data_IF_349502205002
#
_entry.id   IF_349502205002
#
_cell.length_a   1.000
_cell.length_b   1.000
_cell.length_c   1.000
_cell.angle_alpha   90.00
_cell.angle_beta   90.00
_cell.angle_gamma   90.00
#
_symmetry.space_group_name_H-M   'P 1'
#
loop_
_entity.id
_entity.type
_entity.pdbx_description
1 polymer ?
#
# COMPACT_ATOMS: atom_id res chain seq x y z
N UNK A 1 -28.04 -5.87 57.06
CA UNK A 1 -26.96 -5.65 57.23
C UNK A 1 -26.66 -5.35 55.87
N UNK A 2 -26.33 -4.51 54.88
CA UNK A 2 -26.60 -4.17 53.78
C UNK A 2 -24.92 -3.28 53.66
N UNK A 3 -24.58 -3.21 52.05
CA UNK A 3 -23.42 -2.00 51.54
C UNK A 3 -22.17 -2.61 51.25
N UNK A 4 -21.60 -3.42 50.60
CA UNK A 4 -20.30 -3.35 50.25
C UNK A 4 -20.10 -3.86 48.39
N UNK A 5 -21.16 -3.77 47.75
CA UNK A 5 -21.21 -3.96 46.65
C UNK A 5 -21.07 -2.73 45.41
N UNK A 6 -21.17 -1.81 45.77
CA UNK A 6 -21.25 -0.49 45.12
C UNK A 6 -19.98 0.00 44.95
N UNK A 7 -18.12 -0.31 44.35
CA UNK A 7 -17.54 0.23 44.22
C UNK A 7 -17.71 0.61 42.72
N UNK A 8 -17.47 2.49 42.69
CA UNK A 8 -17.81 3.06 40.75
C UNK A 8 -16.77 2.48 39.99
N UNK A 9 -17.14 1.38 39.40
CA UNK A 9 -16.69 1.14 38.04
C UNK A 9 -15.89 2.76 37.09
N UNK A 10 -16.65 3.37 37.42
CA UNK A 10 -16.49 5.13 36.94
C UNK A 10 -14.93 5.89 37.25
N UNK A 11 -14.07 5.54 38.31
CA UNK A 11 -13.27 5.76 38.71
C UNK A 11 -11.88 5.25 38.13
N UNK A 12 -11.31 3.84 37.64
CA UNK A 12 -10.91 2.96 37.07
C UNK A 12 -10.70 3.65 35.12
N UNK A 13 -11.97 4.63 35.03
CA UNK A 13 -11.98 4.87 33.84
C UNK A 13 -11.56 6.40 33.01
N UNK A 14 -11.15 7.20 34.61
CA UNK A 14 -10.99 8.58 34.49
C UNK A 14 -9.40 9.04 34.70
N UNK A 15 -8.24 7.83 34.97
CA UNK A 15 -6.81 7.75 35.01
C UNK A 15 -6.35 7.70 33.64
N UNK A 16 -7.35 7.11 32.57
CA UNK A 16 -6.59 6.54 31.49
C UNK A 16 -6.38 7.65 30.25
N UNK A 17 -5.38 7.95 29.37
CA UNK A 17 -5.58 9.16 28.51
C UNK A 17 -5.95 9.12 27.79
N UNK A 18 -7.17 10.21 27.23
CA UNK A 18 -7.74 10.00 25.95
C UNK A 18 -7.64 9.91 24.51
N UNK A 19 -5.62 9.41 24.40
CA UNK A 19 -5.42 8.74 23.47
C UNK A 19 -5.56 7.60 23.40
N UNK A 20 -5.18 7.22 25.02
CA UNK A 20 -5.65 4.38 24.95
C UNK A 20 -7.05 4.65 25.08
N UNK A 21 -8.12 5.69 25.84
CA UNK A 21 -9.57 5.11 24.83
C UNK A 21 -9.57 5.60 23.44
N UNK A 22 -9.39 6.29 23.28
CA UNK A 22 -10.03 6.48 21.65
C UNK A 22 -8.92 5.44 20.60
N UNK A 23 -7.74 4.88 20.91
CA UNK A 23 -7.31 3.57 20.63
C UNK A 23 -7.69 2.58 20.54
N UNK A 24 -8.45 2.39 22.23
CA UNK A 24 -9.48 1.25 22.13
C UNK A 24 -10.33 1.30 21.80
N UNK A 25 -11.37 2.24 21.56
CA UNK A 25 -12.28 2.42 21.19
C UNK A 25 -12.42 1.91 19.39
N UNK A 26 -11.16 2.95 18.62
CA UNK A 26 -11.02 2.31 17.40
C UNK A 26 -10.81 1.04 16.98
N UNK A 27 -10.12 -0.06 17.82
CA UNK A 27 -9.85 -1.41 18.04
C UNK A 27 -11.09 -1.99 18.63
N UNK A 28 -11.92 -1.62 19.34
CA UNK A 28 -13.05 -1.84 19.54
C UNK A 28 -14.21 -2.24 18.29
N UNK A 29 -14.09 -1.03 17.43
CA UNK A 29 -15.09 -0.87 16.56
C UNK A 29 -14.59 -1.73 15.14
N UNK A 30 -13.35 -1.74 15.08
CA UNK A 30 -12.52 -2.40 14.10
C UNK A 30 -13.17 -4.19 14.32
N UNK A 31 -12.86 -4.66 15.61
CA UNK A 31 -13.46 -6.16 16.04
C UNK A 31 -14.81 -6.12 16.01
N UNK A 32 -15.65 -5.42 16.39
CA UNK A 32 -17.19 -5.38 16.29
C UNK A 32 -18.04 -5.16 14.78
N UNK A 33 -17.20 -4.63 13.66
CA UNK A 33 -17.16 -4.65 12.56
C UNK A 33 -16.56 -5.96 11.55
N UNK A 34 -15.79 -6.53 12.31
CA UNK A 34 -14.92 -8.06 11.58
C UNK A 34 -15.97 -8.65 11.74
N UNK A 35 -16.74 -8.68 12.77
CA UNK A 35 -17.80 -10.16 13.25
C UNK A 35 -19.13 -10.01 12.34
N UNK A 36 -19.74 -9.38 11.99
CA UNK A 36 -20.63 -9.55 10.92
C UNK A 36 -20.29 -9.87 9.50
N UNK A 37 -18.90 -8.92 9.37
CA UNK A 37 -18.12 -9.38 7.68
C UNK A 37 -17.74 -10.69 7.76
N UNK A 38 -17.27 -11.41 8.70
CA UNK A 38 -17.04 -12.69 9.02
C UNK A 38 -18.19 -13.81 8.78
N UNK A 39 -19.13 -13.40 8.77
CA UNK A 39 -20.63 -14.14 8.67
C UNK A 39 -21.29 -14.22 7.33
N UNK A 40 -20.63 -13.08 6.51
CA UNK A 40 -21.26 -13.27 4.59
C UNK A 40 -19.94 -13.96 4.18
N UNK A 41 -18.92 -13.73 4.30
CA UNK A 41 -17.21 -14.07 3.79
C UNK A 41 -16.37 -14.00 4.28
N UNK A 42 -15.84 -15.28 4.95
CA UNK A 42 -14.47 -15.58 5.15
C UNK A 42 -13.48 -14.88 5.13
N UNK A 43 -13.18 -14.11 3.78
CA UNK A 43 -12.15 -13.51 3.05
C UNK A 43 -11.78 -11.91 3.51
N UNK A 44 -13.41 -11.83 3.28
CA UNK A 44 -13.03 -10.68 3.75
C UNK A 44 -12.84 -9.70 5.21
N UNK A 45 -13.24 -10.30 6.02
CA UNK A 45 -12.72 -10.41 7.22
C UNK A 45 -10.92 -10.46 7.55
N UNK A 46 -10.72 -10.93 6.63
CA UNK A 46 -8.93 -11.54 6.57
C UNK A 46 -8.56 -10.39 5.53
N UNK A 47 -9.04 -9.49 4.44
CA UNK A 47 -8.75 -8.18 3.96
C UNK A 47 -8.52 -7.27 5.13
N UNK A 48 -9.39 -7.07 6.06
CA UNK A 48 -10.07 -6.10 6.92
C UNK A 48 -8.25 -6.20 7.69
N UNK A 49 -8.93 -7.73 8.31
CA UNK A 49 -7.57 -7.36 8.85
C UNK A 49 -6.44 -6.99 8.66
N UNK A 50 -5.57 -7.20 7.27
CA UNK A 50 -4.59 -6.43 6.50
C UNK A 50 -4.77 -5.50 6.66
N UNK A 51 -5.71 -4.98 6.30
CA UNK A 51 -5.99 -3.00 5.82
C UNK A 51 -5.69 -2.64 7.20
N UNK A 52 -6.38 -3.13 7.95
CA UNK A 52 -5.78 -2.39 9.40
C UNK A 52 -4.59 -2.70 10.24
N UNK A 53 -3.65 -3.97 9.49
CA UNK A 53 -2.67 -4.27 10.17
C UNK A 53 -1.54 -2.84 9.17
N UNK A 54 -1.61 -3.28 8.23
CA UNK A 54 -1.12 -2.00 6.98
C UNK A 54 -0.98 -0.73 7.20
N UNK A 55 -2.34 -0.26 7.52
CA UNK A 55 -2.69 0.78 8.21
C UNK A 55 -1.60 1.21 9.63
N UNK A 56 -2.19 0.63 10.33
CA UNK A 56 -0.72 0.64 11.72
C UNK A 56 0.53 0.39 11.37
N UNK A 57 1.14 -0.24 10.58
CA UNK A 57 2.44 -0.33 9.99
C UNK A 57 2.67 0.68 9.39
N UNK A 58 2.30 1.45 8.15
CA UNK A 58 2.80 2.30 8.09
C UNK A 58 2.55 3.80 8.56
N UNK A 59 1.35 4.13 9.81
CA UNK A 59 1.97 5.26 10.24
C UNK A 59 3.32 5.10 11.48
N UNK A 60 3.30 3.65 12.21
CA UNK A 60 4.28 3.69 12.95
C UNK A 60 5.72 3.90 12.28
N UNK A 61 5.49 3.21 11.04
CA UNK A 61 7.24 3.34 10.35
C UNK A 61 7.60 4.46 9.71
N UNK A 62 6.46 5.35 9.81
CA UNK A 62 6.25 6.77 8.78
C UNK A 62 6.77 6.62 7.23
N UNK A 63 5.96 5.51 6.89
CA UNK A 63 7.12 5.29 5.52
C UNK A 63 6.46 5.80 4.42
N UNK A 64 7.51 6.86 3.83
CA UNK A 64 7.61 8.07 2.68
C UNK A 64 8.82 7.87 2.05
N UNK A 65 8.63 7.16 0.28
CA UNK A 65 9.55 7.04 -1.02
C UNK A 65 9.99 8.69 -0.38
N UNK A 66 9.12 9.53 -0.66
CA UNK A 66 9.96 10.56 -0.73
C UNK A 66 10.98 11.41 0.36
N UNK A 67 10.57 11.11 1.52
CA UNK A 67 11.40 11.25 2.52
C UNK A 67 12.65 10.22 2.62
N UNK A 68 12.49 9.32 2.08
CA UNK A 68 13.28 8.52 1.98
C UNK A 68 14.65 8.90 1.30
N UNK A 69 14.16 9.27 -0.29
CA UNK A 69 15.29 9.80 -0.88
C UNK A 69 15.63 11.50 -0.62
N UNK A 70 14.89 12.21 0.10
CA UNK A 70 15.85 13.07 0.58
C UNK A 70 16.57 13.31 1.94
N UNK A 71 15.70 12.14 2.60
CA UNK A 71 17.15 11.87 3.64
C UNK A 71 18.74 11.17 3.41
N UNK A 72 18.44 10.50 2.17
CA UNK A 72 19.65 9.62 1.86
C UNK A 72 20.24 10.95 1.40
N UNK A 73 19.96 12.42 0.88
CA UNK A 73 20.84 13.19 -0.16
C UNK A 73 21.07 14.03 1.08
N UNK A 74 20.23 15.13 1.46
CA UNK A 74 20.36 15.51 2.47
C UNK A 74 21.33 15.16 3.95
N UNK A 75 20.73 13.95 4.56
CA UNK A 75 21.08 13.30 6.02
C UNK A 75 22.15 12.52 5.66
N UNK A 76 22.44 12.04 4.80
CA UNK A 76 23.28 11.11 4.54
C UNK A 76 22.74 9.62 4.97
N UNK A 77 21.53 9.63 5.32
CA UNK A 77 20.59 8.38 6.33
C UNK A 77 19.86 7.79 5.63
N UNK A 78 20.45 6.22 5.34
CA UNK A 78 19.86 5.34 4.79
C UNK A 78 18.85 4.68 5.19
N UNK A 79 18.54 4.84 6.53
CA UNK A 79 17.24 4.19 7.70
C UNK A 79 16.00 3.52 6.74
N UNK A 80 15.47 4.81 6.38
CA UNK A 80 14.25 4.59 5.92
C UNK A 80 14.14 3.94 4.49
N UNK A 81 15.00 4.21 3.31
CA UNK A 81 15.43 3.66 1.78
C UNK A 81 16.16 2.05 2.47
N UNK A 82 16.71 1.52 3.57
CA UNK A 82 16.91 0.12 3.84
C UNK A 82 15.92 -0.48 3.92
N UNK A 83 14.84 -0.06 4.64
CA UNK A 83 13.48 -0.74 5.22
C UNK A 83 12.42 -0.65 4.03
N UNK A 84 12.52 0.32 3.05
CA UNK A 84 11.88 0.47 1.29
C UNK A 84 12.31 -1.16 0.80
N UNK A 85 14.36 -1.19 0.53
CA UNK A 85 14.43 -1.88 -0.02
C UNK A 85 14.27 -3.54 0.41
N UNK A 86 14.45 -3.35 1.64
CA UNK A 86 14.06 -4.97 2.54
C UNK A 86 12.55 -5.84 1.92
N UNK A 87 11.42 -3.91 2.18
CA UNK A 87 9.93 -4.99 1.77
C UNK A 87 10.22 -4.92 0.58
N UNK A 88 10.61 -4.37 -0.37
CA UNK A 88 10.36 -4.55 -1.64
C UNK A 88 11.43 -5.85 -2.22
N UNK A 89 12.24 -6.39 -1.88
CA UNK A 89 12.82 -7.91 -1.56
C UNK A 89 12.08 -8.67 -1.13
N UNK A 90 10.96 -8.34 -0.09
CA UNK A 90 10.37 -9.34 0.76
C UNK A 90 9.10 -9.78 0.24
N UNK A 91 8.40 -8.68 -0.54
CA UNK A 91 7.67 -8.76 -1.87
C UNK A 91 7.52 -9.35 -2.64
N UNK A 92 8.81 -9.25 -3.69
CA UNK A 92 8.67 -9.85 -4.92
C UNK A 92 9.11 -10.71 -4.48
N UNK A 93 10.06 -11.66 -3.79
CA UNK A 93 10.41 -13.06 -3.47
C UNK A 93 8.73 -13.52 -3.00
N UNK A 94 8.36 -12.66 -2.23
CA UNK A 94 6.60 -13.25 -2.07
C UNK A 94 5.83 -13.76 -2.97
N UNK A 95 5.85 -12.94 -3.96
CA UNK A 95 5.05 -12.53 -5.65
C UNK A 95 5.71 -14.05 -6.61
N UNK A 96 7.13 -13.75 -6.51
CA UNK A 96 7.59 -15.01 -7.00
C UNK A 96 7.21 -16.31 -6.67
N UNK A 97 7.30 -16.79 -5.42
CA UNK A 97 7.29 -17.66 -4.87
C UNK A 97 5.35 -18.54 -5.01
N UNK A 98 4.73 -17.10 -4.94
CA UNK A 98 2.91 -17.32 -5.57
C UNK A 98 2.76 -17.89 -6.93
N UNK A 99 3.73 -17.10 -7.50
CA UNK A 99 3.62 -17.04 -8.63
C UNK A 99 4.24 -18.28 -9.89
N UNK A 100 5.17 -19.22 -8.89
CA UNK A 100 5.62 -20.09 -9.16
C UNK A 100 5.04 -21.13 -8.76
N UNK A 101 4.24 -21.18 -7.98
CA UNK A 101 3.39 -22.14 -7.30
C UNK A 101 2.01 -22.53 -8.29
N UNK A 102 1.55 -20.80 -8.75
CA UNK A 102 0.66 -20.94 -9.67
C UNK A 102 0.92 -21.35 -11.45
N UNK A 103 2.16 -21.31 -12.15
CA UNK A 103 2.49 -21.24 -12.87
C UNK A 103 3.73 -22.13 -13.08
N UNK A 104 3.89 -23.40 -13.18
CA UNK A 104 5.15 -24.21 -12.91
C UNK A 104 6.05 -24.46 -13.89
N UNK A 105 5.54 -24.18 -15.06
CA UNK A 105 6.47 -23.79 -16.33
C UNK A 105 6.49 -22.64 -17.73
N UNK A 106 6.91 -21.62 -17.38
CA UNK A 106 7.05 -20.48 -18.06
C UNK A 106 7.37 -20.54 -19.36
N UNK A 107 7.92 -21.84 -20.05
CA UNK A 107 8.15 -22.00 -21.17
C UNK A 107 7.25 -22.28 -22.42
N UNK A 108 5.75 -22.46 -21.97
CA UNK A 108 4.77 -22.64 -22.73
C UNK A 108 3.86 -21.33 -22.88
N UNK A 109 4.43 -20.22 -22.32
CA UNK A 109 3.84 -18.39 -22.81
C UNK A 109 2.20 -18.32 -22.13
N UNK A 110 2.04 -19.76 -21.50
CA UNK A 110 1.06 -19.47 -20.40
C UNK A 110 1.34 -17.97 -19.45
N UNK A 111 0.43 -16.79 -20.03
CA UNK A 111 0.19 -16.12 -19.09
C UNK A 111 -1.03 -16.46 -18.14
N UNK A 112 -0.84 -16.32 -17.03
CA UNK A 112 -1.80 -16.64 -16.29
C UNK A 112 -2.73 -15.89 -16.10
N UNK A 113 -4.15 -16.16 -16.34
CA UNK A 113 -4.90 -15.35 -16.49
C UNK A 113 -5.18 -14.43 -15.29
N UNK A 114 -4.54 -14.30 -14.18
CA UNK A 114 -4.42 -13.36 -13.32
C UNK A 114 -3.17 -12.45 -13.37
N UNK A 115 -2.44 -12.79 -14.11
CA UNK A 115 -1.41 -11.94 -14.01
C UNK A 115 -1.42 -10.81 -15.06
N UNK A 116 -1.86 -9.58 -14.82
CA UNK A 116 -2.28 -8.18 -15.13
C UNK A 116 -0.73 -7.81 -15.67
N UNK A 117 -0.23 -7.86 -16.70
CA UNK A 117 1.07 -7.95 -17.17
C UNK A 117 0.65 -6.73 -18.40
N UNK A 118 1.01 -5.53 -17.80
CA UNK A 118 0.75 -4.19 -18.31
C UNK A 118 2.16 -4.10 -19.02
N UNK A 119 1.62 -3.67 -20.66
CA UNK A 119 3.16 -3.14 -21.41
C UNK A 119 3.30 -2.29 -20.91
N UNK A 120 5.18 -2.21 -21.75
CA UNK A 120 6.04 -1.04 -20.59
C UNK A 120 6.48 -0.35 -21.58
N UNK A 121 6.42 0.88 -21.39
CA UNK A 121 7.08 1.29 -22.45
C UNK A 121 7.45 3.11 -22.02
N UNK A 122 7.19 3.51 -23.27
CA UNK A 122 7.40 5.42 -22.89
C UNK A 122 6.34 5.63 -22.08
N UNK A 123 5.01 5.07 -22.08
CA UNK A 123 4.03 5.68 -21.29
C UNK A 123 4.21 5.26 -19.91
N UNK A 124 5.29 4.86 -19.23
CA UNK A 124 5.22 4.34 -18.20
C UNK A 124 6.22 4.96 -17.29
N UNK A 125 7.61 5.30 -18.33
CA UNK A 125 8.48 6.75 -17.92
C UNK A 125 7.70 8.01 -17.85
N UNK A 126 6.64 8.70 -18.94
CA UNK A 126 6.22 9.51 -18.96
C UNK A 126 4.92 9.66 -17.12
N UNK A 127 4.58 8.72 -17.18
CA UNK A 127 3.41 8.67 -15.79
C UNK A 127 4.60 8.37 -14.60
N UNK A 128 6.00 7.74 -14.87
CA UNK A 128 6.90 7.96 -13.71
C UNK A 128 7.36 9.43 -13.44
N UNK A 129 7.46 10.36 -14.57
CA UNK A 129 7.96 11.48 -14.31
C UNK A 129 6.77 12.33 -13.95
N UNK A 130 5.96 12.40 -14.13
CA UNK A 130 4.55 13.17 -13.56
C UNK A 130 4.18 13.27 -12.71
N UNK A 131 4.21 11.68 -12.50
CA UNK A 131 4.44 10.96 -10.60
C UNK A 131 5.34 11.77 -9.55
N UNK A 132 6.74 11.65 -9.84
CA UNK A 132 7.68 12.45 -9.33
C UNK A 132 7.90 13.67 -9.06
N UNK A 133 6.95 14.47 -10.73
CA UNK A 133 6.52 15.94 -9.93
C UNK A 133 5.73 16.07 -9.36
N UNK A 134 4.69 15.40 -9.41
CA UNK A 134 3.37 15.46 -7.95
C UNK A 134 3.75 15.43 -7.24
N UNK A 135 4.82 14.18 -6.62
CA UNK A 135 5.24 14.45 -5.36
C UNK A 135 5.77 15.14 -4.85
N UNK A 136 7.17 15.99 -5.39
CA UNK A 136 7.14 17.61 -5.03
C UNK A 136 6.51 18.19 -4.80
N UNK A 137 5.39 18.73 -5.88
CA UNK A 137 4.56 19.84 -5.42
C UNK A 137 3.49 19.42 -4.27
N UNK A 138 3.16 18.29 -3.78
CA UNK A 138 2.17 18.23 -2.91
C UNK A 138 3.81 17.91 -1.71
N UNK A 139 4.89 17.80 -1.67
CA UNK A 139 5.39 18.00 -0.51
C UNK A 139 5.42 16.42 0.31
N UNK A 140 5.18 15.80 -0.66
CA UNK A 140 4.81 14.50 -0.06
C UNK A 140 4.55 12.94 -1.10
N UNK A 141 4.39 11.69 0.00
CA UNK A 141 4.43 10.68 -0.69
C UNK A 141 2.81 9.93 -0.53
N UNK A 142 1.94 9.51 -1.84
CA UNK A 142 0.68 8.90 -0.98
C UNK A 142 0.45 8.56 0.06
N UNK A 143 1.36 7.49 0.74
CA UNK A 143 1.41 6.95 2.03
C UNK A 143 1.25 8.11 2.58
N UNK A 144 2.70 8.63 2.85
CA UNK A 144 2.63 9.86 3.51
C UNK A 144 1.46 11.06 3.99
N UNK A 145 0.93 11.16 2.74
CA UNK A 145 -0.27 12.08 2.91
C UNK A 145 -1.68 10.93 3.41
N UNK A 146 -1.57 9.68 3.39
CA UNK A 146 -2.67 9.04 4.17
C UNK A 146 -2.49 8.82 5.14
N UNK A 147 -1.41 8.64 6.10
CA UNK A 147 -1.58 8.86 7.64
C UNK A 147 -1.46 9.91 8.45
N UNK A 148 -0.88 10.93 7.35
CA UNK A 148 -0.87 12.41 8.00
C UNK A 148 -2.04 12.93 7.70
N UNK A 149 -2.74 12.76 6.99
CA UNK A 149 -4.30 12.95 6.80
C UNK A 149 -5.46 12.35 7.67
N UNK A 150 -4.92 11.22 8.47
CA UNK A 150 -5.36 10.33 9.43
C UNK A 150 -5.08 10.71 11.17
N UNK A 151 -3.80 11.76 11.03
CA UNK A 151 -3.80 12.73 11.95
C UNK A 151 -3.97 13.64 12.12
N UNK A 152 -4.88 14.00 11.29
CA UNK A 152 -6.19 15.62 11.09
C UNK A 152 -4.82 16.91 10.14
N UNK A 153 -3.47 16.72 9.75
CA UNK A 153 -3.09 17.63 8.91
C UNK A 153 -4.03 18.02 7.38
N UNK A 154 -4.60 19.15 7.71
CA UNK A 154 -5.22 19.25 6.60
C UNK A 154 -4.32 19.63 5.31
N UNK A 155 -3.17 19.97 5.16
CA UNK A 155 -2.74 20.12 3.90
C UNK A 155 -2.62 18.51 3.34
N UNK A 156 -2.35 17.77 3.78
CA UNK A 156 -2.61 16.07 3.13
C UNK A 156 -4.03 15.88 2.56
N UNK A 157 -4.70 16.36 3.17
CA UNK A 157 -6.25 16.23 2.80
C UNK A 157 -6.13 17.00 1.58
N UNK A 158 -5.99 17.91 1.26
CA UNK A 158 -6.10 18.76 0.29
C UNK A 158 -4.79 18.01 -1.11
N UNK A 159 -3.76 17.18 -0.83
CA UNK A 159 -3.15 16.51 -1.42
C UNK A 159 -3.33 14.84 -1.88
N UNK A 160 -4.55 14.50 -0.85
CA UNK A 160 -5.33 13.41 -1.22
C UNK A 160 -6.66 13.20 -2.37
N UNK A 161 -7.07 14.60 -2.28
CA UNK A 161 -7.92 15.55 -3.15
C UNK A 161 -7.75 15.66 -4.39
N UNK A 162 -6.59 16.15 -4.91
CA UNK A 162 -5.88 15.98 -5.81
C UNK A 162 -5.48 14.59 -6.70
N UNK A 163 -4.95 13.40 -5.86
CA UNK A 163 -4.81 12.36 -5.83
C UNK A 163 -6.01 11.69 -6.77
N UNK A 164 -7.44 11.83 -5.80
CA UNK A 164 -8.33 11.13 -6.35
C UNK A 164 -8.67 12.01 -7.78
N UNK A 165 -8.84 13.21 -7.56
CA UNK A 165 -9.27 13.98 -9.23
C UNK A 165 -8.18 13.84 -9.70
N UNK A 166 -7.39 14.20 -9.80
CA UNK A 166 -6.22 13.52 -11.13
C UNK A 166 -6.86 12.01 -11.45
N UNK A 167 -6.76 10.09 -10.56
CA UNK A 167 -7.16 9.28 -10.83
C UNK A 167 -8.55 9.53 -11.43
N UNK A 168 -9.37 9.89 -11.14
CA UNK A 168 -10.46 9.77 -11.71
C UNK A 168 -10.68 10.81 -12.92
N UNK A 169 -9.58 11.74 -13.59
CA UNK A 169 -9.79 12.07 -14.92
C UNK A 169 -8.75 11.07 -16.07
N UNK A 170 -7.85 10.23 -15.07
CA UNK A 170 -6.90 9.44 -15.90
C UNK A 170 -7.74 8.24 -16.08
N UNK A 171 -8.86 7.57 -15.11
CA UNK A 171 -10.10 6.50 -15.23
C UNK A 171 -10.90 7.37 -16.72
N UNK A 172 -11.22 8.38 -16.74
CA UNK A 172 -12.19 8.66 -17.74
C UNK A 172 -11.56 8.53 -19.08
N UNK A 173 -10.47 8.66 -19.29
CA UNK A 173 -9.69 9.07 -20.10
C UNK A 173 -8.79 7.72 -20.70
N UNK A 174 -8.70 6.69 -19.51
CA UNK A 174 -8.08 6.01 -20.00
C UNK A 174 -8.27 4.82 -21.43
N UNK A 175 -9.41 4.95 -22.15
CA UNK A 175 -9.62 4.32 -23.14
C UNK A 175 -9.00 4.85 -24.73
N UNK A 176 -8.58 6.16 -24.26
CA UNK A 176 -8.28 6.82 -25.70
C UNK A 176 -6.50 6.55 -25.31
N UNK A 177 -5.98 6.42 -24.03
CA UNK A 177 -5.00 6.49 -24.16
C UNK A 177 -4.32 5.22 -24.34
N UNK A 178 -4.94 4.24 -23.83
CA UNK A 178 -4.67 3.04 -24.28
C UNK A 178 -4.85 2.46 -25.89
N UNK A 179 -6.04 3.10 -26.50
CA UNK A 179 -5.81 3.20 -27.96
C UNK A 179 -4.36 3.56 -28.45
N UNK A 180 -4.01 4.76 -28.24
CA UNK A 180 -2.97 5.93 -28.90
C UNK A 180 -1.77 5.36 -28.49
N UNK A 181 -1.46 4.94 -27.56
CA UNK A 181 0.01 4.51 -26.59
C UNK A 181 0.33 3.53 -26.76
N UNK A 182 -0.97 2.95 -25.18
CA UNK A 182 -0.46 1.28 -24.37
C UNK A 182 -0.66 0.33 -25.34
N UNK A 183 -1.44 0.01 -26.53
CA UNK A 183 -1.65 -1.05 -27.40
C UNK A 183 -0.10 -1.19 -28.45
N UNK A 184 0.29 -0.32 -27.93
CA UNK A 184 1.64 -0.30 -29.74
C UNK A 184 2.43 -0.87 -28.78
N UNK A 185 3.04 -0.79 -27.05
CA UNK A 185 3.89 -1.04 -26.45
C UNK A 185 4.53 -2.52 -25.71
N UNK A 186 5.67 -3.30 -26.37
CA UNK A 186 5.87 -4.00 -25.85
C UNK A 186 5.57 -5.16 -24.46
N UNK A 187 4.80 -5.64 -24.67
CA UNK A 187 4.80 -6.28 -23.28
C UNK A 187 5.77 -7.75 -22.94
N UNK A 188 6.28 -6.95 -22.25
CA UNK A 188 7.69 -7.96 -21.69
C UNK A 188 7.33 -8.89 -20.54
N UNK A 189 7.40 -10.03 -20.72
CA UNK A 189 7.14 -10.90 -19.48
C UNK A 189 8.57 -11.08 -18.90
N UNK A 190 9.33 -10.65 -17.82
CA UNK A 190 10.18 -11.11 -17.64
C UNK A 190 10.75 -12.32 -17.12
N UNK A 191 10.07 -13.70 -16.92
CA UNK A 191 10.45 -14.60 -16.68
C UNK A 191 10.25 -15.50 -18.10
N UNK A 192 10.02 -14.89 -18.85
CA UNK A 192 9.67 -15.48 -20.71
C UNK A 192 11.10 -14.91 -21.21
N UNK A 193 11.17 -13.21 -20.98
CA UNK A 193 12.30 -13.07 -21.69
C UNK A 193 13.61 -13.26 -21.46
N UNK A 194 14.44 -14.29 -22.14
CA UNK A 194 15.79 -14.66 -22.14
C UNK A 194 15.63 -16.41 -21.30
N UNK A 195 14.81 -16.60 -20.82
CA UNK A 195 14.98 -17.90 -20.61
C UNK A 195 15.53 -18.29 -18.98
N UNK A 196 15.60 -17.05 -18.24
CA UNK A 196 16.06 -16.67 -16.91
C UNK A 196 15.46 -17.87 -15.78
N UNK A 197 13.81 -18.29 -16.13
CA UNK A 197 13.09 -18.66 -15.14
C UNK A 197 13.01 -17.77 -13.67
N UNK A 198 12.41 -18.34 -12.88
CA UNK A 198 11.87 -17.58 -11.29
C UNK A 198 13.01 -17.48 -10.95
N UNK A 199 14.66 -17.66 -10.97
CA UNK A 199 15.19 -17.61 -10.44
C UNK A 199 16.19 -16.07 -11.00
N UNK A 200 15.98 -16.29 -12.19
CA UNK A 200 16.75 -15.26 -12.79
C UNK A 200 15.68 -13.71 -12.68
N UNK A 201 14.85 -14.21 -12.56
CA UNK A 201 13.65 -12.79 -12.76
C UNK A 201 14.27 -12.43 -11.09
N UNK A 202 13.84 -12.99 -10.48
CA UNK A 202 13.97 -12.59 -8.48
C UNK A 202 15.96 -11.96 -8.54
N UNK A 203 16.66 -12.52 -9.29
CA UNK A 203 18.09 -12.22 -9.29
C UNK A 203 18.33 -10.40 -9.68
N UNK A 204 16.87 -10.19 -10.84
CA UNK A 204 17.23 -8.83 -11.67
C UNK A 204 16.59 -7.66 -10.75
N UNK A 205 15.73 -8.49 -9.88
CA UNK A 205 15.00 -7.65 -9.20
C UNK A 205 15.02 -7.08 -7.56
#
# INVERSE_FOLDING_TARGET
MPAALTAPLGGALRGVPRQYVAAMAVLVAAVALAVPMARQEGILAALWALGLAAGFTLQRSRFCFASAFRDLFLFGSARIMKAILLGLAVATTGFAAIMHAAVPFPGFGALPPEAHVLPVGISTVLGGLLFGYGMVLSGGCVSGSLYRAAEGYVASWVSLAGVVVGLGFISQTWNWWWATLVSGEPKIWLPATAGLGYAGALALT
#
